data_IF_741844195109
#
_entry.id   IF_741844195109
#
_cell.length_a   1.000
_cell.length_b   1.000
_cell.length_c   1.000
_cell.angle_alpha   90.00
_cell.angle_beta   90.00
_cell.angle_gamma   90.00
#
_symmetry.space_group_name_H-M   'P 1'
#
loop_
_entity.id
_entity.type
_entity.pdbx_description
1 polymer ?
#
# COMPACT_ATOMS: atom_id res chain seq x y z
N UNK A 1 -2.03 31.60 -16.24
CA UNK A 1 -1.87 30.34 -16.71
C UNK A 1 -1.44 28.89 -16.27
N UNK A 2 -0.21 29.21 -14.63
CA UNK A 2 -0.06 28.06 -13.60
C UNK A 2 -1.12 27.93 -12.56
N UNK A 3 -2.11 28.28 -12.93
CA UNK A 3 -3.52 27.73 -11.86
C UNK A 3 -3.58 26.27 -12.45
N UNK A 4 -4.01 25.86 -13.57
CA UNK A 4 -4.67 24.35 -14.02
C UNK A 4 -3.26 23.42 -13.89
N UNK A 5 -2.23 23.62 -14.12
CA UNK A 5 -1.40 22.47 -13.81
C UNK A 5 -1.38 22.08 -12.40
N UNK A 6 -1.01 22.92 -11.31
CA UNK A 6 -1.01 21.92 -10.11
C UNK A 6 -2.70 21.23 -9.43
N UNK A 7 -3.20 21.46 -10.10
CA UNK A 7 -4.41 20.18 -9.96
C UNK A 7 -4.16 19.34 -10.62
N UNK A 8 -3.53 18.44 -11.62
CA UNK A 8 -2.94 17.50 -11.93
C UNK A 8 -1.70 16.91 -11.09
N UNK A 9 -1.14 18.00 -10.10
CA UNK A 9 -0.56 17.18 -9.39
C UNK A 9 -1.02 16.47 -8.32
N UNK A 10 -1.93 16.96 -7.60
CA UNK A 10 -2.66 16.06 -6.84
C UNK A 10 -3.17 14.83 -6.93
N UNK A 11 -3.75 14.17 -7.95
CA UNK A 11 -4.41 12.86 -7.95
C UNK A 11 -2.62 11.82 -8.47
N UNK A 12 -1.70 12.61 -8.81
CA UNK A 12 -0.49 11.99 -9.60
C UNK A 12 0.12 11.64 -8.05
N UNK A 13 0.39 13.05 -6.77
CA UNK A 13 0.81 12.53 -5.94
C UNK A 13 0.94 11.09 -5.36
N UNK A 14 -0.24 11.04 -4.97
CA UNK A 14 -0.85 10.09 -4.26
C UNK A 14 -0.71 8.45 -4.74
N UNK A 15 -0.28 8.53 -5.74
CA UNK A 15 -0.21 6.81 -6.35
C UNK A 15 2.10 6.68 -6.72
N UNK A 16 2.58 8.06 -7.01
CA UNK A 16 3.46 8.02 -6.67
C UNK A 16 4.13 7.84 -4.87
N UNK A 17 3.62 8.54 -4.09
CA UNK A 17 3.88 8.35 -2.29
C UNK A 17 3.49 6.38 -2.18
N UNK A 18 2.52 6.05 -2.61
CA UNK A 18 1.68 4.60 -2.25
C UNK A 18 2.88 3.82 -3.33
N UNK A 19 3.36 3.83 -3.98
CA UNK A 19 4.06 2.98 -4.78
C UNK A 19 5.28 2.81 -4.54
N UNK A 20 6.23 4.37 -4.11
CA UNK A 20 7.53 4.61 -3.11
C UNK A 20 7.63 3.57 -1.75
N UNK A 21 5.83 3.90 -1.54
CA UNK A 21 5.93 3.72 0.19
C UNK A 21 6.10 1.84 0.07
N UNK A 22 4.95 1.33 -1.03
CA UNK A 22 5.25 -0.07 -0.80
C UNK A 22 6.63 -0.86 -1.61
N UNK A 23 7.29 -0.19 -2.37
CA UNK A 23 8.68 -0.78 -2.59
C UNK A 23 9.92 -0.72 -1.38
N UNK A 24 8.96 0.45 -0.66
CA UNK A 24 10.21 -0.01 0.89
C UNK A 24 10.02 -1.00 1.55
N UNK A 25 8.31 -0.97 1.79
CA UNK A 25 7.72 -2.08 3.11
C UNK A 25 8.55 -3.26 1.83
N UNK A 26 8.35 -3.83 1.16
CA UNK A 26 8.83 -4.68 0.50
C UNK A 26 10.44 -5.07 0.25
N UNK A 27 11.37 -3.67 0.19
CA UNK A 27 12.75 -3.96 0.53
C UNK A 27 13.29 -4.56 1.78
N UNK A 28 12.25 -4.20 2.89
CA UNK A 28 12.80 -4.41 4.07
C UNK A 28 11.89 -5.95 4.19
N UNK A 29 11.18 -5.99 3.91
CA UNK A 29 10.55 -7.55 4.15
C UNK A 29 11.64 -8.67 3.45
N UNK A 30 12.32 -8.21 1.92
CA UNK A 30 13.09 -8.90 1.50
C UNK A 30 14.50 -8.86 2.56
N UNK A 31 15.04 -7.57 2.93
CA UNK A 31 16.67 -7.34 3.96
C UNK A 31 16.37 -8.48 5.43
N UNK A 32 15.12 -8.52 5.81
CA UNK A 32 14.68 -9.27 6.84
C UNK A 32 14.42 -10.62 6.67
N UNK A 33 14.59 -11.35 5.12
CA UNK A 33 14.45 -12.73 4.62
C UNK A 33 13.16 -12.86 5.15
N UNK A 34 11.99 -12.03 5.34
CA UNK A 34 10.10 -12.57 5.33
C UNK A 34 9.92 -12.81 4.12
N UNK A 35 10.23 -12.57 3.27
CA UNK A 35 9.68 -13.20 1.39
C UNK A 35 10.66 -13.71 0.85
N UNK A 36 10.41 -13.91 0.00
CA UNK A 36 11.40 -14.28 -1.27
C UNK A 36 11.69 -13.16 -2.17
N UNK A 37 12.98 -12.83 -3.17
CA UNK A 37 12.91 -12.23 -4.41
C UNK A 37 11.75 -12.60 -5.27
N UNK A 38 11.20 -11.52 -6.29
CA UNK A 38 10.54 -11.85 -7.11
C UNK A 38 10.84 -12.32 -8.38
N UNK A 39 12.23 -12.68 -8.47
CA UNK A 39 12.75 -12.64 -9.44
C UNK A 39 13.24 -14.96 -9.07
N UNK A 40 12.00 -15.31 -8.21
CA UNK A 40 12.56 -16.58 -7.52
C UNK A 40 11.33 -17.08 -7.89
N UNK A 41 11.20 -17.74 -8.92
CA UNK A 41 9.67 -18.38 -9.56
C UNK A 41 9.57 -20.13 -8.61
N UNK A 42 11.24 -20.34 -8.28
CA UNK A 42 10.45 -22.04 -7.98
C UNK A 42 10.09 -21.97 -6.91
N UNK A 43 8.98 -22.54 -6.35
CA UNK A 43 7.78 -22.38 -4.77
C UNK A 43 8.55 -23.90 -4.77
N UNK A 44 9.11 -24.78 -3.42
CA UNK A 44 8.77 -25.61 -2.85
C UNK A 44 7.78 -25.82 -1.87
N UNK A 45 7.50 -27.17 -1.28
CA UNK A 45 6.30 -27.41 -0.90
C UNK A 45 6.67 -27.53 0.57
N UNK A 46 8.31 -27.67 0.72
CA UNK A 46 8.68 -27.38 1.77
C UNK A 46 10.08 -27.19 1.80
N UNK A 47 10.90 -26.49 3.01
CA UNK A 47 12.08 -26.36 3.06
C UNK A 47 12.97 -26.90 3.93
N UNK A 48 14.10 -27.25 3.75
CA UNK A 48 15.00 -27.57 4.89
C UNK A 48 15.16 -27.57 6.35
N UNK A 49 15.37 -25.95 6.13
CA UNK A 49 15.75 -24.54 7.05
C UNK A 49 14.65 -23.29 6.30
N UNK A 50 14.05 -22.48 7.83
CA UNK A 50 13.50 -21.40 8.06
C UNK A 50 14.39 -20.53 6.59
N UNK A 51 13.67 -19.44 6.35
CA UNK A 51 14.30 -18.75 4.89
C UNK A 51 15.03 -17.73 5.88
N UNK A 52 14.93 -16.99 6.97
CA UNK A 52 15.84 -16.54 8.00
C UNK A 52 17.33 -16.81 8.33
N UNK A 53 16.82 -18.61 8.34
CA UNK A 53 18.63 -19.43 8.89
C UNK A 53 19.43 -19.73 7.57
N UNK A 54 18.80 -19.64 6.28
CA UNK A 54 19.44 -20.40 5.34
C UNK A 54 20.32 -18.96 4.86
N UNK A 55 21.54 -19.44 4.73
CA UNK A 55 22.82 -18.57 4.30
C UNK A 55 23.35 -18.78 2.89
N UNK A 56 22.79 -19.24 1.95
CA UNK A 56 23.01 -20.00 0.74
C UNK A 56 22.89 -18.66 -0.07
N UNK A 57 23.48 -18.84 -1.39
CA UNK A 57 22.89 -18.08 -2.29
C UNK A 57 22.16 -18.00 -3.50
N UNK A 58 21.75 -19.17 -3.05
CA UNK A 58 19.91 -19.95 -3.66
C UNK A 58 19.12 -19.77 -2.78
N UNK A 59 18.24 -18.99 -2.09
CA UNK A 59 16.72 -19.56 -1.55
C UNK A 59 16.46 -20.26 -1.66
N UNK A 60 15.73 -21.31 -1.05
CA UNK A 60 14.10 -22.23 -0.48
C UNK A 60 13.42 -21.47 -0.17
N UNK A 61 12.30 -20.84 -1.41
CA UNK A 61 11.26 -20.31 -1.25
C UNK A 61 9.91 -21.45 -1.09
N UNK A 62 8.95 -21.31 0.11
CA UNK A 62 7.89 -22.07 0.17
C UNK A 62 6.96 -20.75 -0.09
N UNK A 63 5.66 -21.51 -0.80
CA UNK A 63 4.33 -20.56 -1.04
C UNK A 63 3.94 -19.82 0.24
N UNK A 64 4.39 -19.80 1.09
CA UNK A 64 4.18 -19.13 2.36
C UNK A 64 5.17 -17.69 2.27
N UNK A 65 5.91 -17.45 1.43
CA UNK A 65 6.81 -16.71 1.81
C UNK A 65 6.60 -15.82 0.59
N UNK A 66 5.74 -16.16 -0.47
CA UNK A 66 5.76 -15.37 -2.05
C UNK A 66 5.49 -13.68 -1.47
N UNK A 67 6.07 -12.64 -1.92
CA UNK A 67 5.96 -11.69 -1.93
C UNK A 67 4.79 -10.94 -2.06
N UNK A 68 3.71 -10.91 -1.51
CA UNK A 68 2.72 -10.47 -1.39
C UNK A 68 2.63 -8.76 -0.60
N UNK A 69 2.23 -8.12 -0.95
CA UNK A 69 1.94 -6.94 -0.41
C UNK A 69 1.32 -7.38 1.03
N UNK A 70 0.17 -8.32 1.82
CA UNK A 70 -0.33 -8.84 3.04
C UNK A 70 0.33 -8.98 3.40
N UNK A 71 1.50 -10.06 2.81
CA UNK A 71 2.60 -10.70 3.68
C UNK A 71 4.02 -10.04 4.01
N UNK A 72 4.21 -8.48 3.00
CA UNK A 72 5.07 -8.10 3.16
C UNK A 72 4.86 -6.71 4.32
N UNK A 73 3.48 -6.42 4.55
CA UNK A 73 3.33 -6.02 6.10
C UNK A 73 2.66 -5.98 7.31
N UNK A 74 2.98 -7.78 7.38
CA UNK A 74 2.71 -8.02 8.34
C UNK A 74 3.54 -8.12 10.22
N UNK A 75 5.05 -8.40 9.38
CA UNK A 75 5.69 -8.51 10.56
C UNK A 75 6.28 -7.22 10.80
N UNK A 76 6.47 -6.86 12.20
CA UNK A 76 7.78 -5.77 12.48
C UNK A 76 8.89 -5.94 12.13
N UNK A 77 9.55 -4.73 11.67
CA UNK A 77 8.87 -3.60 11.57
C UNK A 77 8.29 -3.38 10.61
N UNK A 78 8.05 -4.00 9.45
CA UNK A 78 7.20 -3.39 8.10
C UNK A 78 5.53 -3.03 8.37
N UNK A 79 5.32 -3.56 9.19
CA UNK A 79 3.97 -3.50 9.66
C UNK A 79 3.33 -2.10 10.12
N UNK A 80 4.38 -1.32 10.47
CA UNK A 80 4.39 -0.35 11.42
C UNK A 80 4.23 0.85 9.84
N UNK A 81 5.34 0.73 9.13
CA UNK A 81 5.63 1.24 7.65
C UNK A 81 4.35 1.09 7.06
N UNK A 82 3.82 -0.30 6.89
CA UNK A 82 2.68 0.02 5.82
C UNK A 82 1.51 0.52 6.62
N UNK A 83 0.88 0.29 7.97
CA UNK A 83 0.23 1.57 8.54
C UNK A 83 0.52 2.71 8.13
N UNK A 84 1.51 3.33 8.34
CA UNK A 84 1.88 4.33 8.62
C UNK A 84 1.86 4.85 6.90
N UNK A 85 2.04 4.69 5.67
CA UNK A 85 1.67 4.65 4.08
C UNK A 85 0.13 4.47 4.01
N UNK A 86 -0.45 3.18 4.30
CA UNK A 86 -2.11 3.55 4.41
C UNK A 86 -3.01 4.42 5.06
N UNK A 87 -2.21 4.94 6.51
CA UNK A 87 -2.81 5.95 6.99
C UNK A 87 -2.59 7.25 6.80
N UNK A 88 -1.45 7.83 5.74
CA UNK A 88 -1.14 8.84 5.76
C UNK A 88 -2.22 9.01 4.01
N UNK A 89 -1.70 7.79 2.86
CA UNK A 89 -2.91 7.83 1.89
C UNK A 89 -4.31 8.41 2.11
N UNK A 90 -4.97 7.39 3.17
CA UNK A 90 -5.99 8.02 3.44
C UNK A 90 -6.36 9.05 3.86
N UNK A 91 -5.48 9.79 4.57
CA UNK A 91 -5.66 10.94 4.77
C UNK A 91 -5.73 12.09 3.40
N UNK A 92 -4.73 11.48 2.42
CA UNK A 92 -4.33 11.97 1.18
C UNK A 92 -5.54 12.17 0.45
N UNK A 93 -6.00 10.75 0.44
CA UNK A 93 -7.62 10.64 -0.63
C UNK A 93 -8.75 11.58 0.04
N UNK A 94 -8.81 11.71 1.19
CA UNK A 94 -9.59 12.14 1.99
C UNK A 94 -9.58 14.06 1.63
N UNK A 95 -8.65 14.44 2.19
CA UNK A 95 -7.93 15.72 0.94
C UNK A 95 -7.83 15.99 -0.36
N UNK A 96 -7.87 15.40 -1.18
CA UNK A 96 -7.79 14.87 -2.59
C UNK A 96 -9.33 15.09 -3.29
N UNK A 97 -10.39 14.44 -2.31
CA UNK A 97 -11.77 14.22 -2.89
C UNK A 97 -12.40 15.05 -2.38
N UNK A 98 -12.45 15.89 -0.93
CA UNK A 98 -12.92 17.24 -0.86
C UNK A 98 -12.67 18.43 -1.38
N UNK A 99 -11.33 18.67 -2.01
CA UNK A 99 -11.05 19.57 -3.05
C UNK A 99 -11.51 19.33 -4.31
N UNK A 100 -11.73 18.12 -4.40
CA UNK A 100 -12.31 17.93 -6.02
C UNK A 100 -13.44 18.13 -6.18
N UNK A 101 -14.10 18.35 -4.83
CA UNK A 101 -15.96 18.10 -4.65
C UNK A 101 -16.43 19.85 -4.43
N UNK A 102 -14.81 20.34 -3.82
CA UNK A 102 -14.81 21.92 -3.87
C UNK A 102 -15.07 22.68 -5.26
N UNK A 103 -14.53 22.11 -6.20
CA UNK A 103 -14.12 22.61 -7.78
C UNK A 103 -14.98 21.90 -8.32
N UNK A 104 -15.81 20.90 -8.34
CA UNK A 104 -16.57 20.59 -8.99
C UNK A 104 -17.85 21.32 -8.58
N UNK A 105 -18.68 21.72 -7.24
CA UNK A 105 -19.51 22.63 -7.00
C UNK A 105 -19.51 23.77 -7.70
N UNK A 106 -18.18 24.84 -7.97
CA UNK A 106 -17.81 26.19 -8.16
C UNK A 106 -18.14 26.19 -10.19
N UNK A 107 -18.13 24.70 -10.38
CA UNK A 107 -18.81 24.53 -12.12
C UNK A 107 -19.96 24.26 -12.35
N UNK A 108 -20.86 24.15 -11.54
CA UNK A 108 -22.34 23.84 -11.54
C UNK A 108 -22.05 22.30 -12.83
N UNK A 109 -21.62 21.52 -12.46
CA UNK A 109 -21.86 20.28 -12.96
C UNK A 109 -22.85 19.35 -12.23
N UNK A 110 -22.69 18.43 -12.87
CA UNK A 110 -23.90 16.85 -12.53
C UNK A 110 -23.42 16.73 -10.59
N UNK A 111 -24.83 17.33 -10.02
CA UNK A 111 -24.62 17.13 -8.62
C UNK A 111 -24.53 15.27 -8.61
N UNK A 112 -24.96 14.57 -8.98
CA UNK A 112 -25.27 13.05 -9.06
C UNK A 112 -23.89 12.55 -8.87
N UNK A 113 -22.93 12.94 -9.64
CA UNK A 113 -21.87 12.90 -10.08
C UNK A 113 -20.71 12.91 -9.07
N UNK A 114 -20.50 14.11 -8.74
CA UNK A 114 -20.06 14.78 -7.56
C UNK A 114 -19.96 14.02 -6.18
N UNK A 115 -21.53 13.76 -5.65
CA UNK A 115 -21.94 13.26 -4.37
C UNK A 115 -21.60 11.67 -4.87
N UNK A 116 -21.64 11.11 -5.90
CA UNK A 116 -20.68 9.45 -5.89
C UNK A 116 -19.07 9.66 -5.69
N UNK A 117 -18.61 10.89 -6.57
CA UNK A 117 -17.27 10.47 -6.15
C UNK A 117 -17.06 10.96 -4.49
N UNK A 118 -17.50 11.71 -4.14
CA UNK A 118 -17.56 12.24 -2.30
C UNK A 118 -17.55 10.58 -1.95
N UNK A 119 -18.49 9.71 -2.09
CA UNK A 119 -19.14 8.40 -1.34
C UNK A 119 -17.75 7.48 -1.74
N UNK A 120 -17.33 7.58 -2.72
CA UNK A 120 -16.39 6.40 -3.22
C UNK A 120 -14.82 6.59 -2.41
N UNK A 121 -14.70 8.14 -2.61
CA UNK A 121 -13.95 8.65 -1.79
C UNK A 121 -13.67 8.27 0.13
N UNK A 122 -14.98 8.07 0.43
CA UNK A 122 -14.93 8.24 2.23
C UNK A 122 -14.73 6.24 1.84
N UNK A 123 -15.53 5.66 1.15
CA UNK A 123 -14.84 4.49 1.50
C UNK A 123 -13.94 3.84 1.11
N UNK A 124 -13.38 4.62 0.50
CA UNK A 124 -11.70 4.15 0.07
C UNK A 124 -10.61 4.46 1.37
N UNK A 125 -11.21 5.42 1.46
CA UNK A 125 -10.53 6.16 2.63
C UNK A 125 -10.64 5.12 4.00
N UNK A 126 -11.49 4.76 4.43
CA UNK A 126 -11.81 3.90 5.30
C UNK A 126 -11.41 2.66 4.83
N UNK A 127 -11.35 1.92 3.83
CA UNK A 127 -10.31 0.71 3.32
C UNK A 127 -9.09 0.94 3.85
N UNK A 128 -8.54 1.83 3.36
CA UNK A 128 -7.00 2.31 3.59
C UNK A 128 -6.97 2.32 5.12
N UNK A 129 -7.47 2.84 5.38
CA UNK A 129 -7.61 2.62 7.40
C UNK A 129 -7.54 1.58 7.85
N UNK A 130 -8.61 0.35 7.50
CA UNK A 130 -8.54 -0.90 7.87
C UNK A 130 -7.79 -1.44 7.44
N UNK A 131 -7.32 -1.76 6.47
CA UNK A 131 -6.19 -2.42 6.32
C UNK A 131 -4.71 -2.24 6.84
N UNK A 132 -4.18 -0.80 6.67
CA UNK A 132 -3.04 -0.26 7.50
C UNK A 132 -3.23 -0.68 8.72
N UNK A 133 -4.32 -0.87 9.89
CA UNK A 133 -4.05 -1.05 11.00
C UNK A 133 -4.74 -1.81 11.93
N UNK A 134 -5.56 -2.98 10.96
CA UNK A 134 -5.78 -4.47 11.28
C UNK A 134 -4.94 -5.30 11.04
N UNK A 135 -3.85 -5.12 11.97
CA UNK A 135 -3.25 -6.16 12.61
C UNK A 135 -3.31 -7.54 12.75
N UNK A 136 -3.55 -8.41 12.53
CA UNK A 136 -3.60 -9.48 13.14
C UNK A 136 -2.00 -10.00 13.85
N UNK A 137 -2.32 -9.95 15.11
CA UNK A 137 -1.40 -10.49 15.74
C UNK A 137 -0.80 -11.82 15.40
N UNK A 138 -0.07 -12.46 14.96
CA UNK A 138 0.64 -13.74 15.07
C UNK A 138 1.28 -13.87 16.08
N UNK A 139 0.65 -14.34 17.42
CA UNK A 139 0.92 -14.36 18.67
C UNK A 139 2.11 -15.93 18.05
N UNK A 140 3.45 -15.22 17.93
CA UNK A 140 4.10 -17.22 17.60
C UNK A 140 4.02 -16.59 19.23
#
# INVERSE_FOLDING_TARGET
>A
MMVMSGWIILPISLPVLTITGIWVVYAMALYNQHVCPVDNWLYNQSCEEDLSMQRGPTLCCTLDNVPLISKCGTLPPESCFFSLICSTGSFMVMVIVLLHYAHVIERRQNCVLNTASLSTGWICSAGLIMVGNFQVRAVG
#
